data_IF_199878692744
#
_entry.id   IF_199878692744
#
_cell.length_a   1.000
_cell.length_b   1.000
_cell.length_c   1.000
_cell.angle_alpha   90.00
_cell.angle_beta   90.00
_cell.angle_gamma   90.00
#
_symmetry.space_group_name_H-M   'P 1'
#
loop_
_entity.id
_entity.type
_entity.pdbx_description
1 polymer ?
#
# COMPACT_ATOMS: atom_id res chain seq x y z
N UNK A 1 -11.54 -19.18 -6.47
CA UNK A 1 -10.52 -20.15 -5.39
C UNK A 1 -8.98 -20.76 -6.26
N UNK A 2 -9.17 -21.36 -7.21
CA UNK A 2 -7.68 -21.80 -7.32
C UNK A 2 -6.50 -21.75 -7.66
N UNK A 3 -6.89 -20.40 -8.06
CA UNK A 3 -5.48 -19.43 -8.24
C UNK A 3 -4.83 -19.12 -6.65
N UNK A 4 -6.18 -18.98 -5.58
CA UNK A 4 -5.72 -18.32 -4.54
C UNK A 4 -4.52 -19.53 -3.17
N UNK A 5 -5.89 -20.60 -4.16
CA UNK A 5 -5.07 -21.57 -3.14
C UNK A 5 -3.46 -21.89 -3.49
N UNK A 6 -3.22 -22.12 -5.01
CA UNK A 6 -1.88 -21.53 -5.72
C UNK A 6 -1.03 -20.75 -4.99
N UNK A 7 -1.62 -19.93 -4.90
CA UNK A 7 -0.43 -18.59 -4.04
C UNK A 7 -0.28 -18.58 -2.87
N UNK A 8 -0.90 -19.95 -1.90
CA UNK A 8 -1.09 -20.02 -0.70
C UNK A 8 -1.57 -19.11 0.19
N UNK A 9 -2.55 -18.00 -0.56
CA UNK A 9 -3.44 -17.09 0.02
C UNK A 9 -5.09 -18.39 1.12
N UNK A 10 -5.04 -18.51 0.70
CA UNK A 10 -6.47 -19.38 0.79
C UNK A 10 -6.30 -20.06 2.67
N UNK A 11 -4.57 -21.09 2.48
CA UNK A 11 -4.48 -21.13 4.49
C UNK A 11 -3.38 -20.29 4.88
N UNK A 12 -2.99 -19.11 4.23
CA UNK A 12 -1.98 -18.71 5.11
C UNK A 12 -2.01 -16.68 5.17
N UNK A 13 -3.16 -16.40 4.46
CA UNK A 13 -3.84 -14.93 4.20
C UNK A 13 -4.24 -14.83 5.15
N UNK A 14 -4.03 -14.58 6.99
CA UNK A 14 -4.94 -14.50 8.48
C UNK A 14 -4.55 -13.67 9.02
N UNK A 15 -4.96 -13.16 10.24
CA UNK A 15 -4.41 -12.25 11.38
C UNK A 15 -4.97 -12.87 12.23
N UNK A 16 -4.29 -12.31 13.83
CA UNK A 16 -5.22 -12.98 14.84
C UNK A 16 -6.57 -12.06 15.63
N UNK A 17 -7.37 -12.71 15.48
CA UNK A 17 -8.61 -11.31 16.00
C UNK A 17 -9.08 -12.09 17.45
N UNK A 18 -9.30 -10.59 18.30
CA UNK A 18 -9.92 -10.85 19.77
C UNK A 18 -10.93 -10.44 19.58
N UNK A 19 -11.63 -11.14 20.13
CA UNK A 19 -13.13 -9.94 20.51
C UNK A 19 -13.15 -9.68 22.10
N UNK A 20 -13.71 -8.63 22.36
CA UNK A 20 -13.94 -8.45 23.23
C UNK A 20 -15.59 -8.52 24.16
N UNK A 21 -15.58 -9.37 24.72
CA UNK A 21 -17.19 -10.23 25.43
C UNK A 21 -17.94 -8.82 25.55
N UNK A 22 -17.01 -8.09 26.27
CA UNK A 22 -18.36 -6.69 26.74
C UNK A 22 -18.78 -5.76 25.87
N UNK A 23 -18.08 -5.39 25.00
CA UNK A 23 -18.84 -4.89 23.71
C UNK A 23 -18.72 -5.02 22.66
N UNK A 24 -18.29 -6.46 22.00
CA UNK A 24 -18.65 -7.09 21.08
C UNK A 24 -17.56 -6.77 19.80
N UNK A 25 -16.70 -5.60 20.11
CA UNK A 25 -16.06 -5.32 18.85
C UNK A 25 -14.11 -6.34 18.73
N UNK A 26 -14.20 -6.06 17.71
CA UNK A 26 -12.98 -6.90 17.48
C UNK A 26 -12.05 -6.20 17.03
N UNK A 27 -10.40 -7.20 17.38
CA UNK A 27 -9.49 -6.15 17.39
C UNK A 27 -8.26 -7.26 16.95
N UNK A 28 -7.26 -6.60 15.94
CA UNK A 28 -5.93 -7.58 15.94
C UNK A 28 -5.22 -7.60 16.97
N UNK A 29 -4.99 -9.14 17.40
CA UNK A 29 -4.51 -9.12 18.94
C UNK A 29 -3.03 -8.96 19.01
N UNK A 30 -2.21 -9.09 17.82
CA UNK A 30 -1.30 -8.82 17.57
C UNK A 30 -0.75 -7.34 18.09
N UNK A 31 -1.46 -6.15 17.39
CA UNK A 31 -1.32 -5.00 17.63
C UNK A 31 -1.43 -4.83 18.92
N UNK A 32 -2.71 -5.43 19.73
CA UNK A 32 -3.18 -4.69 21.55
C UNK A 32 -2.00 -5.27 22.02
N UNK A 33 -1.08 -6.32 22.19
CA UNK A 33 0.06 -6.51 22.41
C UNK A 33 1.25 -5.44 22.03
N UNK A 34 1.41 -5.25 21.20
CA UNK A 34 2.32 -4.27 20.58
C UNK A 34 2.38 -2.75 21.43
N UNK A 35 0.87 -2.31 21.40
CA UNK A 35 0.47 -0.71 21.67
C UNK A 35 0.33 -1.15 23.25
N UNK A 36 0.44 -2.01 23.67
CA UNK A 36 0.49 -2.16 25.15
C UNK A 36 2.20 -2.12 25.79
N UNK A 37 2.78 -2.78 25.19
CA UNK A 37 4.22 -2.70 25.04
C UNK A 37 4.73 -1.77 25.03
N UNK A 38 4.72 -0.75 24.16
CA UNK A 38 4.76 0.70 23.96
C UNK A 38 4.74 1.49 25.26
N UNK A 39 3.23 1.50 25.62
CA UNK A 39 2.77 1.97 26.74
C UNK A 39 3.67 1.75 28.06
N UNK A 40 4.03 0.71 28.37
CA UNK A 40 4.27 0.47 29.72
C UNK A 40 5.81 0.15 29.93
N UNK A 41 6.34 0.97 29.72
CA UNK A 41 8.25 0.97 30.35
C UNK A 41 8.31 1.02 31.41
N UNK A 42 7.33 0.40 32.43
CA UNK A 42 7.80 0.58 33.91
C UNK A 42 7.63 -0.63 34.62
N UNK A 43 6.72 -2.08 33.78
CA UNK A 43 6.30 -3.20 34.46
C UNK A 43 7.19 -4.14 33.90
N UNK A 44 7.25 -5.69 34.58
CA UNK A 44 8.10 -6.57 34.25
C UNK A 44 7.57 -7.21 33.22
N UNK A 45 7.37 -6.90 31.88
CA UNK A 45 7.09 -6.84 30.45
C UNK A 45 8.39 -6.97 29.89
N UNK A 46 9.69 -6.56 30.57
CA UNK A 46 11.33 -6.61 29.43
C UNK A 46 11.48 -7.81 29.13
N UNK A 47 11.21 -8.92 29.04
CA UNK A 47 11.27 -10.12 28.66
C UNK A 47 10.22 -10.63 27.70
N UNK A 48 9.66 -9.07 26.89
CA UNK A 48 8.00 -9.65 25.59
C UNK A 48 9.20 -9.48 24.51
N UNK A 49 10.19 -8.41 24.20
CA UNK A 49 10.69 -8.05 22.95
C UNK A 49 12.04 -9.64 22.98
N UNK A 50 11.94 -10.74 23.90
CA UNK A 50 12.82 -11.51 23.57
C UNK A 50 12.23 -12.81 22.36
N UNK A 51 10.68 -12.63 22.88
CA UNK A 51 9.65 -14.14 22.48
C UNK A 51 8.64 -13.59 21.59
N UNK A 52 8.77 -12.64 20.75
CA UNK A 52 7.30 -12.17 19.68
C UNK A 52 8.37 -12.16 18.92
N UNK A 53 8.22 -13.45 18.08
CA UNK A 53 8.48 -13.83 16.82
C UNK A 53 7.39 -13.58 15.31
N UNK A 54 6.57 -12.89 15.90
CA UNK A 54 5.41 -12.37 15.14
C UNK A 54 4.33 -13.08 14.87
N UNK A 55 5.05 -14.53 15.39
CA UNK A 55 3.94 -16.09 14.94
C UNK A 55 2.93 -16.10 15.79
N UNK A 56 1.83 -16.74 15.09
CA UNK A 56 0.51 -16.65 15.26
C UNK A 56 0.37 -17.98 17.15
N UNK A 57 1.17 -18.89 16.80
CA UNK A 57 1.33 -20.08 17.52
C UNK A 57 2.28 -19.00 19.40
N UNK A 58 3.09 -18.16 18.99
CA UNK A 58 3.61 -17.60 20.27
C UNK A 58 2.55 -16.70 20.83
N UNK A 59 2.09 -15.98 19.79
CA UNK A 59 0.88 -14.74 20.74
C UNK A 59 -0.19 -15.75 21.03
N UNK A 60 -0.64 -16.56 20.59
CA UNK A 60 -1.36 -17.57 21.28
C UNK A 60 -1.20 -18.76 22.78
N UNK A 61 0.29 -19.09 22.34
CA UNK A 61 0.93 -19.52 23.72
C UNK A 61 1.20 -18.56 24.70
N UNK A 62 1.42 -17.61 24.91
CA UNK A 62 1.49 -16.16 25.66
C UNK A 62 0.18 -15.55 26.34
N UNK A 63 -1.18 -15.68 25.50
CA UNK A 63 -2.00 -14.75 25.10
C UNK A 63 -2.86 -14.79 26.75
N UNK A 64 -2.68 -15.87 27.46
CA UNK A 64 -3.10 -15.47 28.64
C UNK A 64 -2.23 -14.76 29.95
N UNK A 65 -0.90 -13.91 29.29
CA UNK A 65 -0.15 -13.07 30.04
C UNK A 65 -0.98 -11.73 29.60
N UNK A 66 -0.42 -12.02 28.27
CA UNK A 66 -0.62 -10.16 27.69
C UNK A 66 -2.10 -10.07 28.06
N UNK A 67 -3.47 -10.57 27.95
CA UNK A 67 -4.34 -9.95 27.97
C UNK A 67 -4.69 -9.74 29.26
N UNK A 68 -4.35 -10.17 30.42
CA UNK A 68 -4.52 -9.73 31.79
C UNK A 68 -4.83 -8.30 31.69
N UNK A 69 -3.92 -7.18 31.44
CA UNK A 69 -3.66 -6.18 31.79
C UNK A 69 -3.89 -5.30 30.38
N UNK A 70 -3.93 -5.68 29.42
CA UNK A 70 -4.67 -5.05 27.74
C UNK A 70 -5.99 -4.80 27.95
N UNK A 71 -6.30 -3.47 28.48
CA UNK A 71 -7.81 -2.76 28.39
C UNK A 71 -8.10 -2.84 27.06
N UNK A 72 -9.18 -3.69 26.76
CA UNK A 72 -10.50 -3.07 25.35
C UNK A 72 -10.31 -1.79 25.29
N UNK A 73 -9.93 -1.46 23.65
CA UNK A 73 -9.38 0.00 23.24
C UNK A 73 -10.81 0.58 23.15
N UNK A 74 -11.92 0.33 23.05
CA UNK A 74 -13.30 0.56 23.44
C UNK A 74 -13.29 1.09 23.92
N UNK A 75 -13.77 0.08 25.39
CA UNK A 75 -14.83 0.33 26.20
C UNK A 75 -14.07 0.11 27.89
N UNK A 76 -12.18 0.38 27.21
CA UNK A 76 -11.76 0.08 28.63
C UNK A 76 -11.41 -0.91 29.85
N UNK A 77 -12.32 -1.89 29.82
CA UNK A 77 -12.26 -3.17 30.55
C UNK A 77 -10.96 -3.97 30.01
N UNK A 78 -10.45 -4.23 31.33
CA UNK A 78 -9.41 -5.41 30.94
C UNK A 78 -9.92 -7.20 31.32
N UNK A 79 -9.50 -7.71 30.90
CA UNK A 79 -10.44 -9.09 31.10
C UNK A 79 -10.98 -9.97 30.40
N UNK A 80 -11.49 -9.25 28.85
CA UNK A 80 -12.85 -9.26 28.27
C UNK A 80 -12.59 -9.50 27.23
N UNK A 81 -11.29 -9.87 26.93
CA UNK A 81 -10.71 -10.41 25.35
C UNK A 81 -10.75 -11.64 25.11
N UNK A 82 -11.12 -12.33 24.17
CA UNK A 82 -11.06 -13.59 24.02
C UNK A 82 -9.93 -14.63 23.58
N UNK A 83 -9.73 -15.20 24.08
CA UNK A 83 -8.39 -16.28 23.02
C UNK A 83 -8.30 -15.68 21.60
N UNK A 84 -7.21 -14.99 21.24
CA UNK A 84 -7.12 -15.35 19.35
C UNK A 84 -7.13 -16.54 18.89
N UNK A 85 -7.61 -16.13 17.59
CA UNK A 85 -8.31 -17.55 16.59
C UNK A 85 -7.96 -16.72 15.49
N UNK A 86 -7.73 -17.36 14.36
CA UNK A 86 -6.81 -16.71 12.42
C UNK A 86 -8.10 -16.73 12.01
N UNK A 87 -8.09 -15.15 11.37
CA UNK A 87 -9.13 -14.84 10.79
C UNK A 87 -8.59 -14.61 9.16
N UNK A 88 -9.05 -15.01 8.36
CA UNK A 88 -8.95 -15.02 7.21
C UNK A 88 -9.25 -13.28 6.44
N UNK A 89 -8.38 -12.76 5.86
CA UNK A 89 -8.39 -11.25 5.12
C UNK A 89 -8.45 -11.74 3.78
N UNK A 90 -9.12 -12.30 3.08
CA UNK A 90 -9.62 -12.15 1.72
C UNK A 90 -11.65 -11.86 2.22
N UNK A 91 -11.89 -11.76 0.87
CA UNK A 91 -13.22 -11.74 1.16
C UNK A 91 -13.76 -12.37 0.18
N UNK A 92 -14.27 -13.35 0.96
CA UNK A 92 -14.95 -14.33 -0.22
C UNK A 92 -16.07 -13.73 -0.26
N UNK A 93 -16.69 -14.27 -1.43
CA UNK A 93 -17.83 -14.45 -2.70
C UNK A 93 -18.28 -15.74 -3.03
N UNK A 94 -19.15 -15.92 -3.85
CA UNK A 94 -20.07 -17.04 -4.77
C UNK A 94 -20.04 -16.28 -6.37
N UNK A 95 -19.25 -16.95 -7.60
CA UNK A 95 -19.97 -17.14 -8.70
C UNK A 95 -20.46 -18.07 -9.17
N UNK A 96 -21.64 -17.22 -9.91
CA UNK A 96 -22.81 -18.27 -10.32
C UNK A 96 -24.17 -17.92 -9.54
N UNK A 97 -25.36 -18.44 -10.02
CA UNK A 97 -26.61 -18.74 -9.41
C UNK A 97 -26.41 -19.38 -7.92
N UNK A 98 -26.04 -20.86 -8.46
CA UNK A 98 -25.70 -21.83 -7.11
C UNK A 98 -24.65 -21.74 -6.09
N UNK A 99 -24.59 -21.95 -4.78
CA UNK A 99 -24.12 -21.00 -3.33
C UNK A 99 -23.49 -22.84 -3.26
N UNK A 100 -22.30 -22.89 -4.04
CA UNK A 100 -21.87 -24.36 -3.45
C UNK A 100 -20.11 -24.29 -3.55
N UNK A 101 -19.29 -25.44 -2.70
CA UNK A 101 -18.30 -25.31 -2.64
C UNK A 101 -16.98 -24.75 -4.09
N UNK A 102 -18.05 -25.09 -5.29
CA UNK A 102 -16.83 -24.99 -6.37
C UNK A 102 -17.19 -23.14 -6.89
N UNK A 103 -18.29 -22.77 -6.12
CA UNK A 103 -18.43 -21.53 -6.71
C UNK A 103 -17.72 -20.65 -5.87
N UNK A 104 -17.15 -20.95 -4.53
CA UNK A 104 -16.57 -20.05 -3.95
C UNK A 104 -15.43 -19.42 -4.51
N UNK A 105 -15.31 -17.93 -4.37
CA UNK A 105 -13.89 -17.17 -5.02
C UNK A 105 -14.07 -16.40 -4.01
N UNK A 106 -13.05 -15.08 -4.10
CA UNK A 106 -12.28 -14.19 -3.38
C UNK A 106 -11.81 -12.69 -4.65
N UNK A 107 -12.88 -11.93 -3.38
CA UNK A 107 -11.87 -10.47 -3.98
C UNK A 107 -10.50 -10.29 -3.80
N UNK A 108 -9.78 -9.92 -5.03
CA UNK A 108 -8.42 -9.72 -5.03
C UNK A 108 -7.54 -9.45 -3.41
N UNK A 109 -6.66 -10.16 -2.86
CA UNK A 109 -6.03 -9.19 -1.96
C UNK A 109 -4.81 -8.09 -2.02
N UNK A 110 -4.13 -8.63 -3.65
CA UNK A 110 -3.09 -8.02 -4.24
C UNK A 110 -4.03 -7.91 -5.72
N UNK A 111 -2.69 -7.31 -6.75
CA UNK A 111 -2.85 -7.51 -7.98
C UNK A 111 -1.52 -8.30 -8.49
N UNK A 112 -0.53 -8.70 -7.75
CA UNK A 112 0.38 -9.81 -8.62
C UNK A 112 -0.09 -10.40 -9.14
N UNK A 113 -1.15 -11.85 -8.25
CA UNK A 113 -1.58 -12.97 -9.11
C UNK A 113 -2.09 -12.77 -10.62
N UNK A 114 -2.88 -11.74 -10.73
CA UNK A 114 -2.98 -11.43 -12.12
C UNK A 114 -2.31 -11.18 -13.28
N UNK A 115 -0.97 -10.68 -12.84
CA UNK A 115 0.23 -10.77 -13.43
C UNK A 115 0.88 -12.76 -14.24
N UNK A 116 1.00 -13.24 -12.62
CA UNK A 116 1.88 -14.60 -12.90
C UNK A 116 0.83 -15.50 -13.60
N UNK A 117 -0.22 -15.34 -13.77
CA UNK A 117 -1.69 -15.94 -14.05
C UNK A 117 -0.96 -16.25 -16.00
N UNK A 118 -0.85 -14.73 -15.89
CA UNK A 118 -0.77 -14.27 -17.53
C UNK A 118 0.34 -14.56 -18.11
N UNK A 119 1.62 -14.70 -17.46
CA UNK A 119 3.00 -14.35 -17.40
C UNK A 119 3.18 -15.03 -19.36
N UNK A 120 2.86 -16.42 -19.08
CA UNK A 120 3.01 -17.00 -20.45
C UNK A 120 1.94 -16.16 -21.77
N UNK A 121 0.89 -15.65 -21.37
CA UNK A 121 0.27 -15.01 -22.64
C UNK A 121 1.09 -13.58 -22.88
N UNK A 122 1.67 -13.03 -21.92
CA UNK A 122 2.38 -11.94 -22.57
C UNK A 122 3.45 -12.09 -22.72
N UNK A 123 4.73 -13.31 -22.46
CA UNK A 123 5.71 -13.93 -23.45
C UNK A 123 5.82 -14.17 -24.32
N UNK A 124 4.37 -15.35 -25.01
CA UNK A 124 3.94 -15.52 -25.82
C UNK A 124 3.56 -14.80 -27.20
N UNK A 125 2.86 -13.50 -26.71
CA UNK A 125 2.64 -12.49 -27.47
C UNK A 125 3.67 -11.29 -28.02
N UNK A 126 4.38 -10.93 -26.84
CA UNK A 126 5.85 -9.65 -26.63
C UNK A 126 6.89 -9.98 -26.76
N UNK A 127 7.23 -11.45 -26.63
CA UNK A 127 8.26 -12.06 -26.51
C UNK A 127 9.17 -11.45 -26.21
N UNK A 128 9.45 -10.66 -24.90
CA UNK A 128 9.94 -9.78 -24.55
C UNK A 128 11.63 -10.82 -23.64
N UNK A 129 13.17 -10.09 -24.34
CA UNK A 129 14.02 -10.60 -23.10
C UNK A 129 14.11 -10.02 -21.58
N UNK A 130 15.07 -10.77 -21.25
CA UNK A 130 15.37 -10.38 -19.14
C UNK A 130 15.99 -9.60 -19.68
N UNK A 131 16.31 -8.58 -18.58
CA UNK A 131 14.98 -8.56 -17.57
C UNK A 131 13.84 -7.99 -18.14
N UNK A 132 12.54 -8.41 -17.46
CA UNK A 132 11.09 -7.19 -18.78
C UNK A 132 10.39 -7.20 -16.92
N UNK A 133 9.59 -6.01 -17.03
CA UNK A 133 8.77 -5.99 -15.57
C UNK A 133 7.11 -6.18 -16.35
N UNK A 134 5.60 -6.72 -15.76
CA UNK A 134 4.71 -6.54 -15.98
C UNK A 134 4.13 -5.78 -14.79
N UNK A 135 3.27 -4.43 -15.24
CA UNK A 135 2.76 -3.31 -13.89
C UNK A 135 1.22 -3.97 -13.94
N UNK A 136 0.50 -3.74 -13.31
CA UNK A 136 -0.41 -3.43 -12.95
C UNK A 136 -1.39 -2.40 -11.75
N UNK A 137 -1.85 -1.34 -12.05
CA UNK A 137 -2.31 -0.72 -11.25
C UNK A 137 -3.66 -0.72 -10.89
N UNK A 138 -4.60 -1.08 -9.46
CA UNK A 138 -5.83 -1.38 -9.64
C UNK A 138 -6.11 -1.53 -8.24
N UNK A 139 -7.64 -2.04 -8.15
CA UNK A 139 -7.97 -2.14 -6.34
C UNK A 139 -7.50 -3.37 -6.06
N UNK A 140 -7.40 -3.61 -4.51
CA UNK A 140 -7.08 -4.95 -4.19
C UNK A 140 -8.19 -4.41 -2.42
N UNK A 141 -8.47 -5.62 -2.07
CA UNK A 141 -9.65 -5.76 -0.84
C UNK A 141 -8.41 -6.51 0.47
N UNK A 142 -8.83 -6.42 1.28
CA UNK A 142 -8.55 -6.89 2.55
C UNK A 142 -9.37 -6.45 3.53
N UNK A 143 -9.82 -7.83 4.12
CA UNK A 143 -10.82 -7.69 4.85
C UNK A 143 -10.89 -7.46 6.74
N UNK A 144 -9.80 -6.11 6.29
CA UNK A 144 -9.32 -5.62 7.66
C UNK A 144 -10.16 -5.65 8.58
N UNK A 145 -9.85 -5.84 10.13
CA UNK A 145 -10.35 -6.27 11.85
C UNK A 145 -10.78 -5.09 12.15
N UNK A 146 -9.87 -4.07 12.21
CA UNK A 146 -9.97 -2.63 12.99
C UNK A 146 -9.63 -1.52 11.69
N UNK A 147 -10.23 -0.96 10.70
CA UNK A 147 -9.89 0.00 9.85
C UNK A 147 -10.01 1.28 10.56
N UNK A 148 -8.50 1.79 10.83
CA UNK A 148 -8.26 3.06 11.15
C UNK A 148 -7.36 3.72 10.34
N UNK A 149 -6.81 4.90 11.47
CA UNK A 149 -6.01 6.05 10.53
C UNK A 149 -6.22 6.29 9.09
N UNK A 150 -7.80 7.00 8.76
CA UNK A 150 -8.15 6.98 7.60
C UNK A 150 -7.65 6.03 6.65
N UNK A 151 -7.44 7.01 5.23
CA UNK A 151 -6.82 5.85 4.15
C UNK A 151 -5.91 4.28 4.45
N UNK A 152 -4.95 5.10 5.71
CA UNK A 152 -3.97 3.94 6.28
C UNK A 152 -4.06 2.49 6.08
N UNK A 153 -5.17 2.10 7.13
CA UNK A 153 -5.55 1.22 6.92
C UNK A 153 -7.43 1.10 6.37
N UNK A 154 -7.81 0.55 5.09
CA UNK A 154 -9.23 0.48 4.39
C UNK A 154 -9.04 -0.94 3.97
N UNK A 155 -10.61 -1.34 3.75
CA UNK A 155 -10.54 -2.67 3.46
C UNK A 155 -10.74 -2.76 1.70
N UNK A 156 -10.83 -1.15 1.14
CA UNK A 156 -10.43 -1.28 -0.24
C UNK A 156 -9.49 -0.06 -0.47
N UNK A 157 -8.60 -0.50 -1.23
CA UNK A 157 -7.14 0.50 -1.83
C UNK A 157 -6.88 -0.16 -3.11
N UNK A 158 -6.32 1.02 -3.54
CA UNK A 158 -5.04 0.54 -5.10
C UNK A 158 -3.61 0.55 -4.67
N UNK A 159 -3.36 -0.78 -5.47
CA UNK A 159 -1.63 -1.00 -5.31
C UNK A 159 -1.32 -0.65 -6.72
N UNK A 160 -0.15 -0.13 -7.18
CA UNK A 160 0.67 -0.16 -8.09
C UNK A 160 2.06 -1.47 -8.11
N UNK A 161 1.81 -2.76 -8.62
CA UNK A 161 2.75 -3.41 -8.18
C UNK A 161 3.01 -3.96 -9.42
N UNK A 162 4.63 -4.15 -9.22
CA UNK A 162 5.10 -4.36 -11.09
C UNK A 162 5.94 -5.83 -10.24
N UNK A 163 5.52 -6.67 -11.37
CA UNK A 163 6.73 -8.04 -11.47
C UNK A 163 7.70 -7.68 -12.52
N UNK A 164 8.90 -7.80 -11.92
CA UNK A 164 10.35 -7.61 -12.90
C UNK A 164 10.82 -9.21 -12.82
N UNK A 165 10.24 -9.65 -13.78
CA UNK A 165 11.59 -11.12 -14.34
C UNK A 165 12.87 -10.48 -14.51
N UNK A 166 13.55 -11.53 -14.19
CA UNK A 166 14.63 -11.74 -13.90
C UNK A 166 15.48 -13.10 -14.05
N UNK A 167 17.07 -13.32 -14.41
CA UNK A 167 17.57 -14.08 -14.52
C UNK A 167 18.05 -14.80 -12.91
N UNK A 168 17.96 -15.97 -12.69
CA UNK A 168 18.01 -16.65 -11.23
C UNK A 168 19.42 -16.08 -10.32
N UNK A 169 20.38 -15.34 -11.97
CA UNK A 169 22.02 -15.61 -11.47
C UNK A 169 22.39 -13.38 -10.87
N UNK A 170 21.29 -13.08 -11.79
CA UNK A 170 21.49 -11.22 -11.64
C UNK A 170 20.41 -10.92 -10.54
N UNK A 171 19.90 -11.35 -9.81
CA UNK A 171 19.05 -10.69 -9.36
C UNK A 171 19.11 -9.64 -7.96
N UNK A 172 20.75 -9.75 -7.37
CA UNK A 172 21.03 -9.33 -7.04
C UNK A 172 21.41 -7.86 -7.20
N UNK A 173 21.94 -7.68 -8.81
CA UNK A 173 22.20 -6.35 -8.97
C UNK A 173 20.98 -5.64 -9.52
N UNK A 174 19.55 -6.71 -10.02
CA UNK A 174 18.50 -5.74 -10.66
C UNK A 174 17.41 -5.67 -8.83
N UNK A 175 18.13 -5.86 -7.88
CA UNK A 175 17.37 -5.42 -6.73
C UNK A 175 17.78 -4.32 -6.29
N UNK A 176 19.43 -4.09 -6.74
CA UNK A 176 19.98 -2.70 -5.92
C UNK A 176 19.29 -1.90 -6.75
N UNK A 177 19.30 -2.10 -8.50
CA UNK A 177 18.88 -1.27 -9.07
C UNK A 177 17.43 -1.24 -8.76
N UNK A 178 16.58 -1.81 -8.43
CA UNK A 178 15.32 -1.74 -7.92
C UNK A 178 14.79 -0.29 -6.24
N UNK A 179 16.13 -0.69 -5.61
CA UNK A 179 16.48 0.17 -4.76
C UNK A 179 16.41 1.65 -4.77
N UNK A 180 17.08 2.18 -5.78
CA UNK A 180 17.81 3.43 -6.02
C UNK A 180 16.28 4.13 -7.04
N UNK A 181 15.77 3.09 -7.60
CA UNK A 181 14.52 3.80 -8.02
C UNK A 181 13.27 3.67 -7.65
N UNK A 182 13.47 3.15 -6.42
CA UNK A 182 12.37 3.09 -5.25
C UNK A 182 12.29 4.60 -4.67
N UNK A 183 13.69 4.82 -4.63
CA UNK A 183 14.30 6.55 -3.75
C UNK A 183 13.87 7.31 -5.03
N UNK A 184 14.26 7.24 -6.29
CA UNK A 184 13.90 8.28 -6.88
C UNK A 184 12.90 8.38 -7.45
N UNK A 185 11.72 7.53 -6.95
CA UNK A 185 10.52 7.61 -6.91
C UNK A 185 9.84 8.79 -6.07
N UNK A 186 10.25 8.10 -4.58
CA UNK A 186 9.88 8.84 -3.64
C UNK A 186 10.39 10.05 -3.72
N UNK A 187 11.73 10.76 -4.12
CA UNK A 187 11.78 12.12 -4.36
C UNK A 187 11.06 12.40 -5.49
N UNK A 188 10.66 11.81 -6.68
CA UNK A 188 10.24 12.94 -7.87
C UNK A 188 8.98 12.99 -7.33
N UNK A 189 7.78 11.98 -6.21
CA UNK A 189 6.89 12.75 -5.94
C UNK A 189 6.58 13.45 -4.54
N UNK A 190 7.79 14.17 -4.55
CA UNK A 190 8.17 15.23 -3.46
C UNK A 190 7.94 14.62 -2.17
N UNK A 191 8.56 13.25 -1.75
CA UNK A 191 8.54 13.07 -0.11
C UNK A 191 9.89 13.16 0.62
N UNK A 192 9.96 14.07 1.74
CA UNK A 192 11.30 14.06 1.85
C UNK A 192 11.67 13.12 2.18
N UNK A 193 13.68 12.88 2.22
CA UNK A 193 14.18 11.66 2.61
C UNK A 193 14.46 11.89 3.75
N UNK A 194 14.31 12.79 4.62
CA UNK A 194 14.67 12.70 6.16
C UNK A 194 13.48 11.53 6.52
N UNK A 195 12.03 11.53 6.35
CA UNK A 195 11.35 10.92 6.61
C UNK A 195 10.66 9.61 6.11
N UNK A 196 11.94 8.86 5.04
CA UNK A 196 11.72 8.36 4.80
C UNK A 196 12.90 7.02 4.94
N UNK A 197 12.64 6.07 5.16
CA UNK A 197 13.30 5.13 5.92
C UNK A 197 13.20 3.44 5.45
N UNK A 198 14.16 2.50 5.29
CA UNK A 198 14.58 1.65 4.65
C UNK A 198 14.68 0.86 6.05
N UNK A 199 13.53 -0.83 5.87
CA UNK A 199 13.78 -1.72 6.73
C UNK A 199 14.20 -2.89 6.01
N UNK A 200 15.32 -3.41 6.54
CA UNK A 200 15.35 -4.82 5.75
C UNK A 200 14.70 -5.27 6.46
N UNK A 201 13.88 -6.57 6.31
CA UNK A 201 12.69 -7.39 6.72
C UNK A 201 13.44 -8.47 7.29
N UNK A 202 13.72 -8.60 8.77
CA UNK A 202 14.32 -10.00 9.30
C UNK A 202 13.69 -11.50 8.59
N UNK A 203 14.44 -12.71 8.31
CA UNK A 203 14.33 -13.48 7.92
C UNK A 203 13.22 -14.26 8.54
N UNK A 204 12.80 -13.87 9.61
CA UNK A 204 11.56 -14.68 10.74
C UNK A 204 10.11 -14.01 10.21
N UNK A 205 10.53 -12.53 9.75
CA UNK A 205 9.17 -11.75 10.04
C UNK A 205 8.49 -11.99 8.15
N UNK A 206 9.59 -12.58 6.92
CA UNK A 206 9.64 -12.34 5.82
C UNK A 206 8.35 -13.47 5.22
N UNK A 207 7.45 -12.95 4.59
CA UNK A 207 6.99 -13.83 3.89
C UNK A 207 7.34 -15.08 2.98
N UNK A 208 6.63 -15.96 3.39
CA UNK A 208 7.20 -17.42 2.77
C UNK A 208 7.91 -17.77 1.59
N UNK A 209 7.57 -16.86 0.68
CA UNK A 209 7.49 -16.90 -0.73
C UNK A 209 8.75 -15.67 -1.01
N UNK A 210 9.47 -15.14 -0.27
CA UNK A 210 10.34 -13.78 -0.14
C UNK A 210 11.75 -14.20 0.73
N UNK A 211 12.59 -14.21 -0.61
CA UNK A 211 14.13 -14.33 0.00
C UNK A 211 14.44 -12.97 0.28
N UNK A 212 14.62 -12.08 0.27
CA UNK A 212 14.94 -10.36 0.67
C UNK A 212 14.01 -9.72 0.39
N UNK A 213 13.64 -8.62 1.47
CA UNK A 213 12.60 -7.75 1.17
C UNK A 213 12.93 -7.02 2.34
N UNK A 214 12.69 -4.95 1.37
CA UNK A 214 13.38 -3.74 2.04
C UNK A 214 11.89 -3.18 2.00
N UNK A 215 10.96 -3.19 3.52
CA UNK A 215 9.96 -2.01 3.54
C UNK A 215 10.55 -0.72 3.21
N UNK A 216 10.21 0.17 2.57
CA UNK A 216 10.24 1.75 2.71
C UNK A 216 9.13 1.99 3.65
N UNK A 217 9.66 2.70 4.65
CA UNK A 217 8.76 3.17 5.71
C UNK A 217 8.75 4.69 5.83
N UNK A 218 7.61 5.16 5.82
CA UNK A 218 7.32 7.10 6.15
C UNK A 218 7.18 7.45 7.66
N UNK A 219 7.59 8.49 7.87
CA UNK A 219 7.24 8.99 8.97
C UNK A 219 5.78 9.78 9.17
N UNK A 220 4.50 9.53 9.44
CA UNK A 220 3.05 9.73 9.52
C UNK A 220 2.64 11.00 11.06
N UNK A 221 2.01 11.32 11.02
CA UNK A 221 1.59 11.92 12.23
C UNK A 221 1.37 11.02 13.29
N UNK A 222 0.76 9.97 12.77
CA UNK A 222 0.44 8.88 13.53
C UNK A 222 1.60 7.56 14.33
N UNK A 223 3.06 7.70 13.82
CA UNK A 223 4.00 7.22 13.79
C UNK A 223 4.57 6.57 12.58
N UNK A 224 5.94 5.70 12.48
CA UNK A 224 6.76 5.30 11.28
C UNK A 224 5.72 4.07 10.75
N UNK A 225 5.44 3.87 9.71
CA UNK A 225 4.69 2.90 8.84
C UNK A 225 5.23 2.67 7.38
N UNK A 226 4.92 1.35 7.38
CA UNK A 226 5.44 1.04 5.79
C UNK A 226 4.54 1.80 4.67
N UNK A 227 5.19 2.02 3.62
CA UNK A 227 4.79 2.93 2.89
C UNK A 227 4.79 2.07 1.29
N UNK A 228 5.79 1.24 1.17
CA UNK A 228 6.35 0.55 -0.27
C UNK A 228 7.07 -0.85 0.32
N UNK A 229 6.93 -1.85 -0.37
CA UNK A 229 7.36 -2.80 0.01
C UNK A 229 8.52 -3.06 -1.49
N UNK A 230 9.37 -3.86 -1.17
CA UNK A 230 10.57 -4.57 -2.26
C UNK A 230 10.46 -5.65 -2.15
N UNK A 231 10.04 -6.78 -3.07
CA UNK A 231 10.57 -8.01 -2.37
C UNK A 231 11.23 -8.65 -3.26
N UNK A 232 12.25 -9.85 -2.99
CA UNK A 232 13.03 -10.85 -4.12
C UNK A 232 12.08 -11.90 -3.83
N UNK A 233 11.57 -12.59 -4.40
CA UNK A 233 10.08 -13.89 -4.51
C UNK A 233 11.06 -15.18 -5.26
N UNK A 234 12.16 -15.40 -5.62
CA UNK A 234 12.83 -16.33 -6.41
C UNK A 234 11.57 -16.53 -7.92
N UNK A 235 11.61 -17.89 -8.07
CA UNK A 235 10.51 -18.26 -8.66
C UNK A 235 9.42 -18.99 -8.13
N UNK A 236 8.89 -18.34 -6.91
CA UNK A 236 8.08 -19.23 -6.09
C UNK A 236 6.57 -19.25 -6.75
N UNK A 237 6.13 -17.91 -7.00
CA UNK A 237 4.76 -17.72 -7.53
C UNK A 237 4.46 -18.54 -9.08
N UNK A 238 6.00 -18.84 -9.72
CA UNK A 238 5.61 -19.10 -11.12
C UNK A 238 5.36 -20.89 -11.33
N UNK A 239 6.46 -21.21 -10.14
CA UNK A 239 6.59 -22.66 -9.76
C UNK A 239 5.07 -23.23 -9.12
N UNK A 240 4.61 -22.39 -8.34
CA UNK A 240 3.12 -22.75 -8.01
C UNK A 240 1.92 -22.95 -8.89
N UNK A 241 2.00 -21.64 -9.32
CA UNK A 241 0.61 -21.67 -10.42
C UNK A 241 1.31 -22.46 -11.60
N UNK A 242 2.40 -23.33 -11.98
CA UNK A 242 2.60 -24.11 -13.28
C UNK A 242 2.23 -25.68 -12.34
N UNK A 243 2.93 -25.51 -11.28
CA UNK A 243 2.78 -27.01 -10.50
C UNK A 243 0.63 -27.17 -10.45
N UNK A 244 0.03 -26.28 -10.16
CA UNK A 244 -1.32 -26.39 -9.82
C UNK A 244 -1.95 -26.15 -10.91
N UNK A 245 -1.79 -25.87 -12.51
CA UNK A 245 -2.08 -25.84 -13.48
C UNK A 245 -2.15 -26.93 -14.36
N UNK A 246 -0.54 -27.76 -14.43
CA UNK A 246 -0.31 -27.84 -15.54
C UNK A 246 0.20 -27.61 -16.27
N UNK A 247 0.46 -26.52 -16.65
CA UNK A 247 0.76 -25.29 -17.79
C UNK A 247 2.61 -24.83 -17.76
N UNK A 248 3.50 -25.27 -18.83
CA UNK A 248 4.64 -24.55 -18.66
C UNK A 248 4.43 -23.25 -18.51
N UNK A 249 5.36 -22.92 -17.54
CA UNK A 249 5.15 -21.14 -17.35
C UNK A 249 7.25 -20.89 -17.60
N UNK A 250 7.70 -21.92 -18.07
CA UNK A 250 9.21 -21.60 -18.24
C UNK A 250 9.40 -20.22 -19.87
N UNK A 251 10.36 -19.59 -19.05
CA UNK A 251 10.93 -18.57 -20.12
C UNK A 251 12.07 -19.66 -20.81
N UNK A 252 12.09 -19.44 -22.31
CA UNK A 252 12.85 -19.71 -23.06
C UNK A 252 13.64 -18.67 -23.64
N UNK A 253 15.14 -18.48 -23.02
CA UNK A 253 16.00 -17.84 -23.50
C UNK A 253 16.39 -17.58 -25.04
N UNK A 254 16.32 -16.15 -26.04
CA UNK A 254 16.25 -16.49 -27.51
C UNK A 254 18.06 -16.55 -27.55
N UNK A 255 18.97 -16.41 -26.25
CA UNK A 255 20.40 -17.41 -27.27
C UNK A 255 20.43 -19.42 -26.87
N UNK A 256 20.77 -19.29 -28.46
CA UNK A 256 21.58 -20.40 -28.11
C UNK A 256 21.92 -21.56 -27.47
N UNK A 257 21.28 -22.29 -27.20
CA UNK A 257 21.32 -23.68 -26.41
C UNK A 257 21.38 -22.98 -24.45
N UNK A 258 20.51 -21.98 -24.39
CA UNK A 258 20.22 -21.59 -22.98
C UNK A 258 18.72 -22.74 -22.97
N UNK A 259 18.85 -23.49 -21.75
CA UNK A 259 17.40 -23.94 -21.25
C UNK A 259 16.63 -23.23 -20.62
N UNK A 260 15.41 -23.55 -21.30
CA UNK A 260 14.08 -22.89 -20.64
C UNK A 260 14.03 -23.02 -18.77
N UNK A 261 13.47 -22.13 -18.37
CA UNK A 261 13.18 -22.07 -17.18
C UNK A 261 12.51 -21.09 -16.14
N UNK A 262 12.27 -21.17 -14.86
CA UNK A 262 11.39 -20.67 -14.43
C UNK A 262 12.12 -18.67 -13.86
N UNK A 263 11.69 -17.90 -14.24
CA UNK A 263 12.77 -16.69 -14.11
C UNK A 263 12.04 -16.32 -12.73
N UNK A 264 13.34 -16.04 -12.12
CA UNK A 264 12.79 -14.94 -11.00
C UNK A 264 12.49 -13.81 -10.83
N UNK A 265 11.47 -13.29 -9.83
CA UNK A 265 10.69 -12.31 -9.16
C UNK A 265 11.15 -11.56 -8.54
N UNK A 266 11.18 -10.02 -9.02
CA UNK A 266 11.69 -8.87 -7.94
C UNK A 266 10.39 -7.86 -8.42
N UNK A 267 9.65 -7.57 -6.82
CA UNK A 267 8.20 -7.10 -7.01
C UNK A 267 8.14 -5.92 -6.10
N UNK A 268 8.38 -4.67 -6.51
CA UNK A 268 7.83 -3.22 -6.10
C UNK A 268 6.18 -3.42 -6.04
N UNK A 269 5.79 -3.51 -4.74
CA UNK A 269 4.19 -3.15 -4.48
C UNK A 269 4.36 -1.82 -3.74
N UNK A 270 3.62 -0.73 -4.55
CA UNK A 270 3.07 -0.02 -3.97
C UNK A 270 1.74 0.34 -3.53
N UNK A 271 1.13 0.83 -2.36
CA UNK A 271 -0.12 1.58 -2.31
C UNK A 271 -0.07 2.56 -2.16
N UNK A 272 -1.45 3.37 -3.16
CA UNK A 272 -1.68 4.43 -3.82
C UNK A 272 -2.36 5.78 -2.68
N UNK A 273 -2.90 4.73 -2.39
CA UNK A 273 -4.04 5.77 -1.18
C UNK A 273 -3.03 6.02 0.23
N UNK A 274 -1.74 5.31 0.33
CA UNK A 274 -0.88 5.27 1.54
C UNK A 274 0.45 6.58 0.45
N UNK A 275 0.26 6.54 -0.64
CA UNK A 275 1.33 7.30 -0.95
C UNK A 275 0.83 8.89 -1.31
N UNK A 276 -0.69 8.81 -1.74
CA UNK A 276 -1.24 10.19 -1.55
C UNK A 276 -1.26 10.92 0.06
N UNK A 277 -1.72 10.01 0.88
CA UNK A 277 -1.66 10.40 2.65
C UNK A 277 -0.28 11.06 2.84
N UNK A 278 1.10 10.47 1.98
CA UNK A 278 2.70 10.84 2.44
C UNK A 278 2.29 11.75 1.91
N UNK A 279 2.11 12.16 0.83
CA UNK A 279 2.26 13.39 -0.49
C UNK A 279 1.21 14.42 0.65
N UNK A 280 0.51 14.34 0.88
CA UNK A 280 -0.20 15.16 1.77
C UNK A 280 0.22 15.75 3.31
N UNK A 281 0.70 14.42 3.96
CA UNK A 281 1.58 15.02 4.78
C UNK A 281 2.92 15.68 4.74
N UNK A 282 3.26 15.41 3.84
CA UNK A 282 4.71 16.08 3.23
C UNK A 282 4.51 17.81 2.96
N UNK A 283 3.19 17.61 1.86
CA UNK A 283 3.33 19.33 1.59
C UNK A 283 2.29 20.40 2.28
N UNK A 284 1.89 19.57 3.60
CA UNK A 284 0.58 20.41 4.52
C UNK A 284 1.77 21.12 5.33
N UNK A 285 1.35 22.48 5.07
CA UNK A 285 2.18 23.60 5.90
C UNK A 285 1.75 24.66 6.29
N UNK A 286 1.91 25.81 7.31
CA UNK A 286 1.44 26.84 7.74
C UNK A 286 2.35 27.73 7.71
N UNK A 287 1.64 28.83 7.54
CA UNK A 287 2.32 30.27 7.76
C UNK A 287 0.99 31.26 8.55
N UNK A 288 1.81 32.44 9.17
CA UNK A 288 1.37 33.43 9.27
C UNK A 288 1.06 34.55 8.36
N UNK A 289 -0.57 35.01 8.16
CA UNK A 289 0.00 36.37 7.47
C UNK A 289 -1.59 37.48 7.95
N UNK A 290 -0.79 38.49 7.96
CA UNK A 290 -1.61 39.19 8.54
C UNK A 290 -2.17 39.00 9.94
N UNK A 291 -1.76 38.36 10.79
CA UNK A 291 -2.20 37.60 12.04
C UNK A 291 -3.36 36.46 11.98
N UNK A 292 -3.22 36.23 10.81
CA UNK A 292 -4.15 35.12 10.50
C UNK A 292 -3.51 33.73 10.55
N UNK A 293 -3.61 32.55 10.30
CA UNK A 293 -2.96 31.38 10.22
C UNK A 293 -3.54 30.55 8.41
N UNK A 294 -2.70 30.99 7.70
CA UNK A 294 -3.15 30.67 6.22
C UNK A 294 -2.29 28.71 6.52
N UNK A 295 -2.86 28.37 6.03
CA UNK A 295 -3.02 26.57 5.37
C UNK A 295 -2.82 26.63 4.49
N UNK A 296 -2.33 25.73 3.77
CA UNK A 296 -1.59 25.49 1.79
C UNK A 296 -0.91 24.34 1.69
N UNK A 297 -1.05 23.63 0.60
CA UNK A 297 -0.40 22.71 0.12
C UNK A 297 0.51 22.60 -0.87
N UNK A 298 1.66 22.60 -0.63
CA UNK A 298 3.09 22.67 -0.79
C UNK A 298 3.52 21.32 -1.90
N UNK A 299 2.74 21.25 -3.00
CA UNK A 299 2.41 20.30 -3.47
C UNK A 299 3.55 20.54 -4.82
N UNK A 300 4.54 18.78 -5.29
CA UNK A 300 5.32 18.99 -6.57
C UNK A 300 3.94 19.51 -7.55
N UNK A 301 4.83 20.96 -8.15
CA UNK A 301 3.86 20.61 -9.39
C UNK A 301 3.31 20.00 -9.88
N UNK A 302 3.57 18.68 -10.56
CA UNK A 302 3.81 17.65 -11.34
C UNK A 302 2.02 17.21 -10.62
N UNK A 303 1.60 16.85 -8.99
CA UNK A 303 0.98 16.55 -8.37
C UNK A 303 -0.29 17.82 -7.94
N UNK A 304 -0.17 18.73 -8.43
CA UNK A 304 -1.28 19.57 -7.82
C UNK A 304 -2.40 19.24 -8.63
N UNK A 305 -3.69 19.20 -7.92
CA UNK A 305 -4.68 18.52 -8.43
C UNK A 305 -5.64 19.70 -9.70
N UNK A 306 -5.39 21.41 -9.15
CA UNK A 306 -5.44 22.01 -10.20
C UNK A 306 -4.49 22.92 -10.43
N UNK A 307 -3.38 23.25 -11.73
CA UNK A 307 -2.40 23.64 -12.23
C UNK A 307 -2.40 25.33 -12.67
N UNK A 308 -3.02 25.95 -12.55
CA UNK A 308 -3.59 27.14 -12.70
C UNK A 308 -4.90 27.56 -12.40
N UNK A 309 -5.15 28.87 -11.53
CA UNK A 309 -5.86 29.64 -11.52
C UNK A 309 -7.09 30.57 -12.29
N UNK A 310 -7.92 30.78 -13.01
CA UNK A 310 -7.64 32.08 -13.47
C UNK A 310 -8.77 33.17 -12.95
N UNK A 311 -8.91 34.02 -12.61
CA UNK A 311 -9.04 34.91 -11.82
C UNK A 311 -9.39 36.08 -12.24
N UNK A 312 -10.57 36.50 -12.74
CA UNK A 312 -10.82 38.06 -12.50
C UNK A 312 -10.59 39.24 -11.28
N UNK A 313 -10.25 39.93 -11.69
CA UNK A 313 -10.27 40.75 -10.32
C UNK A 313 -11.21 41.30 -9.82
N UNK A 314 -12.52 42.17 -10.92
CA UNK A 314 -13.62 42.50 -10.63
C UNK A 314 -14.79 41.72 -11.43
N UNK A 315 -15.63 41.11 -10.44
CA UNK A 315 -16.74 40.10 -11.15
C UNK A 315 -17.88 40.78 -12.02
N UNK A 316 -18.20 42.43 -11.90
CA UNK A 316 -18.84 43.15 -12.09
C UNK A 316 -18.60 43.79 -13.58
N UNK A 317 -17.05 43.71 -14.12
CA UNK A 317 -16.53 44.48 -14.80
C UNK A 317 -16.62 43.42 -16.08
N UNK A 318 -17.44 43.76 -17.11
CA UNK A 318 -17.47 42.48 -18.10
C UNK A 318 -15.98 42.20 -19.30
N UNK A 319 -15.52 43.26 -19.09
CA UNK A 319 -14.07 43.49 -20.08
C UNK A 319 -12.64 42.89 -19.24
N UNK A 320 -13.10 42.33 -17.80
CA UNK A 320 -12.01 41.68 -16.73
C UNK A 320 -12.25 40.50 -17.10
N UNK A 321 -13.80 39.85 -16.72
CA UNK A 321 -14.28 38.82 -16.95
C UNK A 321 -14.55 38.36 -18.38
N UNK A 322 -14.26 38.85 -19.42
CA UNK A 322 -14.54 38.34 -20.84
C UNK A 322 -12.74 38.56 -20.83
N UNK A 323 -11.43 39.10 -20.45
CA UNK A 323 -10.38 38.67 -20.59
C UNK A 323 -9.56 37.17 -19.72
N UNK A 324 -9.62 37.33 -18.71
CA UNK A 324 -9.98 35.98 -17.98
C UNK A 324 -10.71 34.91 -18.63
N UNK A 325 -11.72 35.22 -19.21
CA UNK A 325 -12.21 33.89 -19.80
C UNK A 325 -11.53 33.53 -20.90
N UNK A 326 -10.63 34.22 -21.76
CA UNK A 326 -10.02 33.86 -22.95
C UNK A 326 -8.79 33.44 -22.36
N UNK A 327 -7.72 33.98 -21.00
CA UNK A 327 -6.95 33.00 -20.78
C UNK A 327 -7.14 32.08 -20.30
N UNK A 328 -8.37 31.71 -19.34
CA UNK A 328 -8.56 30.80 -19.04
C UNK A 328 -8.63 29.34 -19.77
N UNK A 329 -9.21 29.55 -21.47
CA UNK A 329 -9.86 28.93 -21.84
C UNK A 329 -8.12 28.84 -23.24
N UNK A 330 -7.38 29.33 -23.13
CA UNK A 330 -6.13 29.53 -23.30
C UNK A 330 -4.92 28.00 -22.71
N UNK A 331 -4.63 28.51 -21.51
CA UNK A 331 -4.34 27.77 -20.47
C UNK A 331 -5.13 26.15 -20.11
N UNK A 332 -6.43 26.31 -20.26
CA UNK A 332 -6.79 24.93 -20.45
C UNK A 332 -6.59 24.12 -21.50
N UNK A 333 -6.43 24.41 -22.61
CA UNK A 333 -6.32 23.60 -23.49
C UNK A 333 -4.26 23.17 -23.62
N UNK A 334 -3.69 24.33 -22.61
CA UNK A 334 -2.50 23.49 -23.08
C UNK A 334 -2.11 22.66 -21.41
N UNK A 335 -2.61 23.27 -20.21
CA UNK A 335 -2.74 22.30 -19.15
C UNK A 335 -3.37 21.10 -18.59
N UNK A 336 -4.69 21.42 -19.26
CA UNK A 336 -6.09 20.65 -18.73
C UNK A 336 -6.65 20.90 -17.38
N UNK A 337 -5.71 20.65 -16.56
CA UNK A 337 -6.31 20.64 -15.09
C UNK A 337 -6.22 22.57 -14.66
N UNK A 338 -6.57 23.26 -15.34
CA UNK A 338 -7.35 24.85 -15.10
C UNK A 338 -8.43 25.14 -14.17
N UNK A 339 -8.62 25.56 -13.06
CA UNK A 339 -9.93 26.32 -12.26
C UNK A 339 -9.71 27.91 -12.92
N UNK A 340 -11.14 28.11 -13.10
CA UNK A 340 -11.77 29.58 -13.16
C UNK A 340 -12.41 29.95 -11.93
N UNK A 341 -12.24 30.98 -11.11
CA UNK A 341 -12.90 31.29 -9.73
C UNK A 341 -13.45 32.89 -9.92
N UNK A 342 -14.43 33.43 -9.81
CA UNK A 342 -14.90 34.49 -9.59
C UNK A 342 -15.45 35.30 -8.39
N UNK A 343 -15.72 34.13 -7.24
CA UNK A 343 -16.28 34.12 -6.30
C UNK A 343 -15.82 35.18 -5.21
N UNK A 344 -16.35 35.49 -4.83
CA UNK A 344 -16.00 36.09 -4.01
C UNK A 344 -14.57 37.36 -4.04
N UNK A 345 -13.83 37.75 -2.63
CA UNK A 345 -12.89 38.94 -3.36
C UNK A 345 -11.61 38.18 -3.49
N UNK A 346 -10.39 38.68 -4.26
CA UNK A 346 -9.52 38.17 -4.68
C UNK A 346 -8.46 37.60 -3.71
N UNK A 347 -8.36 37.98 -2.26
CA UNK A 347 -7.60 37.23 -1.34
C UNK A 347 -8.50 36.14 -1.09
N UNK A 348 -9.70 35.49 -0.60
CA UNK A 348 -10.59 34.72 -0.57
C UNK A 348 -10.33 33.48 -1.54
N UNK A 349 -10.43 33.62 -3.00
CA UNK A 349 -9.75 33.30 -3.74
C UNK A 349 -8.28 32.67 -3.86
N UNK A 350 -7.53 33.20 -3.42
CA UNK A 350 -6.41 32.85 -3.58
C UNK A 350 -6.04 31.82 -1.94
N UNK A 351 -6.42 32.05 -1.23
CA UNK A 351 -6.96 31.38 -0.07
C UNK A 351 -7.39 29.71 -0.21
N UNK A 352 -8.24 29.93 -1.10
CA UNK A 352 -9.10 28.33 -1.74
C UNK A 352 -7.67 27.93 -2.17
N UNK A 353 -7.63 27.90 -3.46
CA UNK A 353 -6.18 27.59 -4.46
C UNK A 353 -4.82 27.49 -3.40
N UNK A 354 -4.79 28.23 -2.44
CA UNK A 354 -3.39 27.84 -1.24
C UNK A 354 -3.82 26.39 -0.62
N UNK A 355 -5.06 26.71 -0.22
CA UNK A 355 -5.35 25.35 0.33
C UNK A 355 -5.75 23.97 -0.08
N UNK A 356 -5.53 24.12 -1.58
CA UNK A 356 -5.71 22.85 -2.42
C UNK A 356 -4.41 22.81 -3.01
N UNK A 357 -3.25 23.66 -2.81
CA UNK A 357 -1.77 23.27 -3.71
C UNK A 357 -1.77 23.97 -4.99
N UNK A 358 -2.68 24.44 -5.93
CA UNK A 358 -2.18 25.35 -6.84
C UNK A 358 -1.23 26.20 -6.61
#
# INVERSE_FOLDING_TARGET
QKVWQASGHVGGFSDPLVECSNCKNRFRADHLVEDAIKHDQQSPTAHVHEVNDGSFQNLTANWSVYSRNIKCPTCGKTGTLSEPRQFNMMFETNVGPVQDENSVSYLRPETAQGIFVNFKNVVDTLYPDLPFGIAQVGKAFRNEISPRDFTFRAREFEQMEIEYFVEPDKWEAEFEKWVKLMHQWMEAIGLPKAKVHELEVPIEDRAHYSKRTIDFEFDYPFGRKELYGLAYRSNYDLTQHQGKSGKNLEYQPKEPGKKAFLPHVIEPSLGVDRTILAVLVSAYQQDAVEGDTRVFLKLPAELAPVRVAVSPLLKNKPELVSKAREVYSMLKKEFGNVMYDDNGNIGKRYRRQDEIGT
#
